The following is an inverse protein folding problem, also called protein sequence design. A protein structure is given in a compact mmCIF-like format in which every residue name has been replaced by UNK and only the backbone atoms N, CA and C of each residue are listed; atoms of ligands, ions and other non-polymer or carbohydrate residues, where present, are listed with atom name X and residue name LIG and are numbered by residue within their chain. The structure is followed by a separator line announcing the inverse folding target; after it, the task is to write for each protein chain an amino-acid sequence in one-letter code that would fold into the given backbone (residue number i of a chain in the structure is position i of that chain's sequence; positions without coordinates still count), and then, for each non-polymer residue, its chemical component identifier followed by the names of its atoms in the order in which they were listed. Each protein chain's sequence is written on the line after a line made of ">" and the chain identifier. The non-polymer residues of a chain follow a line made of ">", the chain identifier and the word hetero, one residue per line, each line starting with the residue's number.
data_IF_994715586831
#
_entry.id   IF_994715586831
#
_cell.length_a   1.000
_cell.length_b   1.000
_cell.length_c   1.000
_cell.angle_alpha   90.00
_cell.angle_beta   90.00
_cell.angle_gamma   90.00
#
_symmetry.space_group_name_H-M   'P 1'
#
loop_
_entity.id
_entity.type
_entity.pdbx_description
1 polymer ?
#
# COMPACT_ATOMS: atom_id res chain seq x y z
N UNK A 1 -8.82 18.48 2.52
CA UNK A 1 -9.45 18.62 1.56
C UNK A 1 -10.64 18.68 1.78
N UNK A 2 -11.38 17.53 1.83
CA UNK A 2 -12.74 17.30 2.24
C UNK A 2 -13.44 18.12 3.13
N UNK A 3 -12.37 18.31 4.75
CA UNK A 3 -13.17 19.67 5.58
C UNK A 3 -12.98 20.85 4.56
N UNK A 4 -12.17 21.12 4.31
CA UNK A 4 -12.38 22.79 3.51
C UNK A 4 -13.13 22.65 2.33
N UNK A 5 -13.46 21.81 1.66
CA UNK A 5 -15.14 21.69 0.88
C UNK A 5 -16.50 22.07 1.62
N UNK A 6 -16.19 21.03 2.74
CA UNK A 6 -17.62 21.33 3.69
C UNK A 6 -17.63 22.60 4.38
N UNK A 7 -16.71 23.62 4.84
CA UNK A 7 -16.36 24.65 4.50
C UNK A 7 -16.64 25.85 3.74
N UNK A 8 -17.07 24.97 2.17
CA UNK A 8 -17.49 26.02 1.20
C UNK A 8 -16.29 26.81 0.28
N UNK A 9 -15.35 26.36 1.00
CA UNK A 9 -14.24 26.70 0.36
C UNK A 9 -13.65 26.50 -1.50
N UNK A 10 -13.23 27.01 -2.22
CA UNK A 10 -12.57 26.95 -3.55
C UNK A 10 -11.86 26.12 -3.44
N UNK A 11 -11.74 25.20 -4.41
CA UNK A 11 -9.73 24.27 -4.92
C UNK A 11 -8.82 25.38 -4.88
N UNK A 12 -9.08 26.55 -5.53
CA UNK A 12 -7.41 27.08 -5.27
C UNK A 12 -7.72 27.82 -3.89
N UNK A 13 -8.46 28.42 -3.26
CA UNK A 13 -8.38 28.56 -2.08
C UNK A 13 -7.62 27.52 -1.04
N UNK A 14 -8.16 26.23 -1.09
CA UNK A 14 -7.20 24.97 -0.33
C UNK A 14 -6.25 24.63 -1.17
N UNK A 15 -5.90 24.77 -2.00
CA UNK A 15 -4.47 24.60 -3.05
C UNK A 15 -3.40 25.21 -2.19
N UNK A 16 -3.94 26.84 -1.93
CA UNK A 16 -2.79 27.84 -1.22
C UNK A 16 -2.22 27.28 0.28
N UNK A 17 -3.67 27.03 0.38
CA UNK A 17 -3.41 27.17 2.27
C UNK A 17 -2.56 25.39 2.15
N UNK A 18 -2.80 24.63 1.58
CA UNK A 18 -2.86 23.13 1.65
C UNK A 18 -1.05 23.52 1.35
N UNK A 19 -0.62 23.83 0.36
CA UNK A 19 0.66 24.16 0.04
C UNK A 19 1.61 24.90 1.24
N UNK A 20 0.70 25.96 1.82
CA UNK A 20 1.46 26.63 2.98
C UNK A 20 1.72 26.15 4.10
N UNK A 21 0.49 24.96 4.02
CA UNK A 21 1.07 24.18 5.48
C UNK A 21 2.16 23.46 5.59
N UNK A 22 1.61 22.85 4.18
CA UNK A 22 2.76 21.65 4.33
C UNK A 22 3.58 21.78 3.56
N UNK A 23 4.14 22.97 2.63
CA UNK A 23 4.70 23.10 1.80
C UNK A 23 5.08 23.53 0.43
N UNK A 24 5.74 24.21 -0.22
CA UNK A 24 5.09 23.87 -1.70
C UNK A 24 5.29 23.07 -2.71
N UNK A 25 4.34 22.24 -3.18
CA UNK A 25 4.91 21.51 -3.75
C UNK A 25 4.03 20.17 -3.66
N UNK A 26 3.43 20.17 -1.97
CA UNK A 26 3.45 18.97 -1.76
C UNK A 26 2.04 18.45 -2.62
N UNK A 27 1.18 19.39 -3.20
CA UNK A 27 -0.47 19.30 -3.77
C UNK A 27 0.09 20.30 -4.91
N UNK A 28 -0.75 19.72 -6.28
CA UNK A 28 -0.70 20.12 -7.24
C UNK A 28 -2.50 20.44 -7.49
N UNK A 29 -2.62 21.69 -7.89
CA UNK A 29 -3.90 22.65 -8.17
C UNK A 29 -4.79 21.42 -9.07
N UNK A 30 -4.03 21.08 -9.83
CA UNK A 30 -5.07 19.49 -10.78
C UNK A 30 -5.24 18.31 -9.52
N UNK A 31 -4.48 18.12 -8.92
CA UNK A 31 -5.08 17.23 -7.78
C UNK A 31 -6.00 17.51 -6.70
N UNK A 32 -5.61 18.99 -6.32
CA UNK A 32 -6.70 19.67 -5.59
C UNK A 32 -8.21 19.66 -6.47
N UNK A 33 -8.24 19.97 -7.76
CA UNK A 33 -9.48 20.03 -8.78
C UNK A 33 -10.16 18.82 -8.59
N UNK A 34 -9.52 17.61 -8.95
CA UNK A 34 -9.72 16.52 -8.80
C UNK A 34 -10.43 16.28 -7.55
N UNK A 35 -10.06 16.08 -6.54
CA UNK A 35 -10.40 15.81 -5.25
C UNK A 35 -12.06 16.64 -5.10
N UNK A 36 -12.12 18.26 -5.66
CA UNK A 36 -13.14 18.80 -5.27
C UNK A 36 -14.08 18.13 -6.46
N UNK A 37 -13.66 17.79 -7.38
CA UNK A 37 -15.11 17.55 -8.44
C UNK A 37 -15.00 16.19 -7.97
N UNK A 38 -14.33 15.08 -7.09
CA UNK A 38 -14.97 13.77 -6.45
C UNK A 38 -15.98 14.24 -5.46
N UNK A 39 -15.68 15.41 -4.21
CA UNK A 39 -16.72 15.37 -3.74
C UNK A 39 -17.78 15.88 -4.09
N UNK A 40 -17.76 16.84 -5.60
CA UNK A 40 -19.21 17.55 -5.99
C UNK A 40 -19.82 16.25 -6.33
N UNK A 41 -19.12 15.07 -6.84
CA UNK A 41 -20.19 13.80 -7.55
C UNK A 41 -20.63 13.24 -5.90
N UNK A 42 -20.45 13.55 -4.60
CA UNK A 42 -20.70 12.69 -3.57
C UNK A 42 -20.12 11.83 -2.84
N UNK A 43 -19.24 11.22 -3.65
CA UNK A 43 -18.13 10.57 -3.42
C UNK A 43 -16.65 11.23 -2.06
N UNK A 44 -17.08 11.03 -0.80
CA UNK A 44 -16.81 11.51 -0.03
C UNK A 44 -15.52 10.48 0.52
N UNK A 45 -15.05 9.59 -0.37
CA UNK A 45 -14.26 8.89 0.54
C UNK A 45 -12.72 8.85 -0.13
N UNK A 46 -12.07 9.16 1.18
CA UNK A 46 -10.59 9.57 1.05
C UNK A 46 -9.52 8.29 0.80
N UNK A 47 -10.01 7.13 0.79
CA UNK A 47 -9.03 5.92 -0.01
C UNK A 47 -9.16 6.08 -0.88
N UNK A 48 -7.74 5.67 -2.22
CA UNK A 48 -7.41 5.54 -2.83
C UNK A 48 -8.59 4.55 -3.93
N UNK A 49 -9.18 5.25 -5.63
CA UNK A 49 -9.68 3.58 -5.98
C UNK A 49 -8.87 2.75 -6.44
N UNK A 50 -8.85 1.57 -6.07
CA UNK A 50 -7.89 0.63 -6.73
C UNK A 50 -7.58 1.27 -7.99
N UNK A 51 -6.03 0.92 -8.04
CA UNK A 51 -5.45 1.62 -9.36
C UNK A 51 -5.80 1.03 -10.45
N UNK A 52 -5.65 1.84 -11.65
CA UNK A 52 -5.54 0.64 -13.00
C UNK A 52 -4.43 -0.61 -13.25
N UNK A 53 -4.09 -0.99 -12.29
CA UNK A 53 -3.41 -2.03 -12.15
C UNK A 53 -4.50 -3.14 -12.34
N UNK A 54 -4.31 -4.37 -13.19
CA UNK A 54 -4.65 -5.82 -13.71
C UNK A 54 -5.16 -5.95 -12.15
N UNK A 55 -6.24 -6.27 -11.51
CA UNK A 55 -6.56 -7.20 -9.94
C UNK A 55 -5.57 -8.45 -10.05
N UNK A 56 -5.06 -8.44 -9.09
CA UNK A 56 -4.57 -10.08 -9.10
C UNK A 56 -5.27 -11.01 -8.54
N UNK A 57 -6.10 -12.38 -9.33
CA UNK A 57 -6.64 -12.38 -8.52
C UNK A 57 -5.67 -13.49 -7.34
N UNK A 58 -4.45 -12.76 -6.65
CA UNK A 58 -3.51 -12.82 -5.88
C UNK A 58 -3.88 -12.10 -4.49
N UNK A 59 -4.98 -12.59 -3.48
CA UNK A 59 -5.20 -12.43 -2.23
C UNK A 59 -3.44 -11.78 -1.37
N UNK A 60 -3.27 -10.63 -1.60
CA UNK A 60 -2.40 -10.11 -0.47
C UNK A 60 -2.29 -10.34 1.10
N UNK A 61 -4.23 -10.33 0.94
CA UNK A 61 -4.34 -10.28 2.86
C UNK A 61 -4.12 -11.99 3.31
N UNK A 62 -4.75 -12.82 2.24
CA UNK A 62 -4.28 -14.39 2.61
C UNK A 62 -2.80 -14.55 2.82
N UNK A 63 -2.54 -14.33 1.80
CA UNK A 63 -0.71 -14.40 1.34
C UNK A 63 0.06 -13.75 3.05
N UNK A 64 -0.77 -12.76 3.76
CA UNK A 64 0.12 -12.17 5.03
C UNK A 64 -0.49 -13.03 6.24
N UNK A 65 -1.91 -13.36 6.17
CA UNK A 65 -1.94 -14.39 6.97
C UNK A 65 -1.74 -15.70 7.58
N UNK A 66 -0.66 -16.37 6.18
CA UNK A 66 -0.13 -17.39 6.52
C UNK A 66 0.70 -16.90 6.87
N UNK A 67 1.42 -16.32 5.86
CA UNK A 67 2.99 -15.86 7.22
C UNK A 67 3.08 -15.53 8.32
N UNK A 68 1.43 -14.82 9.50
CA UNK A 68 1.65 -14.82 10.06
C UNK A 68 0.88 -15.88 11.34
N UNK A 69 0.80 -16.87 10.31
CA UNK A 69 0.28 -18.23 11.10
C UNK A 69 1.31 -19.17 11.55
N UNK A 70 2.51 -19.54 10.04
CA UNK A 70 3.36 -20.21 10.56
C UNK A 70 4.90 -19.42 10.29
N UNK A 71 5.44 -19.36 11.36
CA UNK A 71 6.98 -18.97 11.33
C UNK A 71 7.45 -19.49 10.32
N UNK A 72 7.61 -20.83 9.79
CA UNK A 72 8.17 -21.73 9.17
C UNK A 72 8.15 -21.83 7.39
N UNK A 73 6.61 -21.42 7.13
CA UNK A 73 6.66 -21.21 5.59
C UNK A 73 7.65 -20.72 4.52
N UNK A 74 8.30 -21.21 3.77
CA UNK A 74 8.53 -20.87 3.01
C UNK A 74 8.41 -20.14 1.67
N UNK A 75 8.60 -19.04 0.84
CA UNK A 75 8.18 -18.50 -0.39
C UNK A 75 7.76 -19.88 -1.13
N UNK A 76 8.49 -20.68 -1.61
CA UNK A 76 8.16 -22.18 -1.98
C UNK A 76 6.63 -22.80 -1.50
N UNK A 77 6.61 -23.11 -0.44
CA UNK A 77 5.15 -23.29 0.05
C UNK A 77 4.51 -22.62 -0.18
N UNK A 78 4.45 -21.17 -0.21
CA UNK A 78 3.32 -20.26 -0.33
C UNK A 78 3.21 -20.53 -1.68
N UNK A 79 3.91 -20.15 -2.46
CA UNK A 79 3.68 -20.59 -4.39
C UNK A 79 2.97 -21.98 -4.07
N UNK A 80 2.98 -22.98 -4.17
CA UNK A 80 2.49 -24.13 -3.94
C UNK A 80 1.21 -24.16 -3.61
N UNK A 81 0.86 -23.25 -2.04
CA UNK A 81 -0.07 -23.37 -1.66
C UNK A 81 -1.26 -22.72 -2.20
N UNK A 82 -0.76 -21.40 -3.01
CA UNK A 82 -1.73 -20.49 -3.68
C UNK A 82 -1.35 -20.36 -5.18
N UNK A 83 -0.89 -22.43 -5.67
CA UNK A 83 -0.64 -22.07 -7.23
C UNK A 83 -0.29 -21.02 -8.22
N UNK A 84 0.51 -20.18 -7.52
CA UNK A 84 1.32 -18.97 -8.16
C UNK A 84 2.95 -19.53 -8.26
N UNK A 85 3.79 -18.66 -9.15
CA UNK A 85 4.85 -18.92 -9.24
C UNK A 85 5.59 -18.16 -8.14
N UNK A 86 6.44 -18.71 -7.29
CA UNK A 86 7.36 -18.16 -6.45
C UNK A 86 7.67 -16.56 -6.47
N UNK A 87 8.29 -16.13 -8.19
CA UNK A 87 8.46 -15.22 -8.28
C UNK A 87 7.64 -13.97 -8.17
N UNK A 88 6.24 -14.45 -8.37
CA UNK A 88 4.93 -13.75 -8.03
C UNK A 88 4.98 -13.44 -6.41
N UNK A 89 4.88 -14.43 -5.58
CA UNK A 89 4.88 -14.47 -3.93
C UNK A 89 6.14 -13.46 -3.76
N UNK A 90 7.55 -13.47 -4.21
CA UNK A 90 8.29 -12.50 -3.77
C UNK A 90 7.98 -10.72 -4.23
N UNK A 91 7.66 -10.76 -5.39
CA UNK A 91 7.61 -9.41 -5.30
C UNK A 91 6.07 -8.78 -4.92
N UNK A 92 5.25 -10.14 -4.13
CA UNK A 92 4.42 -9.58 -3.56
C UNK A 92 4.67 -9.05 -2.15
N UNK A 93 5.43 -9.99 -1.28
CA UNK A 93 6.13 -9.61 -0.34
C UNK A 93 6.83 -8.62 -0.37
N UNK A 94 7.93 -7.99 -1.18
CA UNK A 94 8.38 -6.45 -1.52
C UNK A 94 7.60 -5.71 -1.31
N UNK A 95 6.39 -5.95 -2.05
CA UNK A 95 5.18 -4.64 -2.01
C UNK A 95 4.66 -4.42 -0.54
N UNK A 96 4.40 -5.36 -0.19
CA UNK A 96 3.89 -5.61 1.13
C UNK A 96 5.01 -5.12 2.46
N UNK A 97 5.90 -5.27 2.31
CA UNK A 97 6.95 -4.54 2.52
C UNK A 97 6.78 -3.13 2.36
N UNK A 98 6.85 -2.32 1.12
CA UNK A 98 6.72 -1.26 0.92
C UNK A 98 5.87 -0.22 0.65
N UNK A 99 4.55 -0.94 1.29
CA UNK A 99 3.40 -0.64 1.43
C UNK A 99 3.09 -0.20 3.10
N UNK A 100 3.76 -0.68 3.79
CA UNK A 100 3.63 -1.06 5.12
C UNK A 100 5.13 0.17 6.03
N UNK A 101 5.84 0.69 5.20
CA UNK A 101 6.72 1.85 5.53
C UNK A 101 6.34 3.14 6.16
N UNK A 102 5.05 3.42 5.46
CA UNK A 102 4.02 4.32 4.95
C UNK A 102 3.13 4.35 6.51
N UNK A 103 2.68 3.25 7.46
CA UNK A 103 2.18 2.86 8.29
C UNK A 103 3.00 2.72 9.65
N UNK A 104 3.87 3.67 10.30
CA UNK A 104 5.21 2.79 10.96
C UNK A 104 3.81 3.51 12.26
N UNK A 105 2.81 2.49 12.98
CA UNK A 105 2.11 2.27 14.08
C UNK A 105 1.23 0.95 14.21
N UNK A 106 0.84 0.11 13.08
CA UNK A 106 -0.33 -1.15 13.71
C UNK A 106 0.86 -2.15 14.04
N UNK A 107 -0.02 -3.12 14.90
CA UNK A 107 0.35 -4.10 16.14
C UNK A 107 0.59 -5.08 15.26
N UNK A 108 1.19 -4.84 13.76
CA UNK A 108 1.89 -5.90 12.59
C UNK A 108 3.53 -6.28 12.79
N UNK A 109 3.94 -5.77 13.42
CA UNK A 109 5.45 -5.79 14.23
C UNK A 109 6.16 -6.85 13.89
N UNK A 110 5.34 -8.48 13.96
CA UNK A 110 5.99 -9.42 14.22
C UNK A 110 6.44 -9.95 12.47
N UNK A 111 5.12 -9.47 11.79
CA UNK A 111 5.26 -9.93 10.15
C UNK A 111 6.79 -9.26 9.39
N UNK A 112 7.20 -8.42 9.86
CA UNK A 112 8.62 -7.46 9.49
C UNK A 112 9.55 -9.13 9.74
N UNK A 113 9.81 -9.38 10.35
CA UNK A 113 10.64 -10.64 11.21
C UNK A 113 10.89 -11.55 10.31
N UNK A 114 9.62 -11.84 9.94
CA UNK A 114 9.08 -12.96 9.04
C UNK A 114 9.47 -13.03 7.78
N UNK A 115 9.12 -11.86 7.43
CA UNK A 115 9.18 -11.68 5.96
C UNK A 115 10.62 -11.02 5.66
N UNK A 116 11.52 -10.78 6.59
CA UNK A 116 12.56 -10.80 5.84
C UNK A 116 13.63 -11.71 6.33
N UNK A 117 12.95 -13.49 7.62
CA UNK A 117 13.94 -14.29 7.45
C UNK A 117 13.31 -14.82 6.54
N UNK A 118 12.12 -14.76 5.60
CA UNK A 118 11.96 -15.96 4.03
C UNK A 118 12.94 -14.98 3.12
N UNK A 119 13.13 -14.04 2.76
CA UNK A 119 14.29 -13.91 1.97
C UNK A 119 15.46 -13.77 2.47
N UNK A 120 16.06 -14.23 3.96
CA UNK A 120 17.34 -14.33 4.28
C UNK A 120 17.72 -15.69 3.81
N UNK A 121 16.64 -16.55 3.62
CA UNK A 121 16.81 -18.06 3.78
C UNK A 121 16.93 -18.53 2.34
N UNK A 122 16.27 -17.83 1.13
CA UNK A 122 16.53 -18.38 0.10
C UNK A 122 17.69 -17.49 -0.92
N UNK A 123 18.37 -16.16 -0.36
CA UNK A 123 19.72 -15.88 -0.42
C UNK A 123 20.72 -16.89 -0.50
N UNK A 124 20.68 -18.20 0.63
CA UNK A 124 22.07 -19.01 0.57
C UNK A 124 21.86 -20.26 0.48
N UNK A 125 21.66 -20.16 -1.20
CA UNK A 125 21.46 -21.50 -1.58
C UNK A 125 22.43 -21.02 -3.27
N UNK A 126 22.98 -20.49 -3.66
CA UNK A 126 24.11 -20.05 -5.06
C UNK A 126 25.46 -19.81 -3.95
N UNK A 127 25.99 -20.29 -3.50
CA UNK A 127 27.84 -20.53 -3.49
C UNK A 127 28.20 -21.95 -3.44
N UNK A 128 28.21 -23.09 -4.14
CA UNK A 128 28.91 -24.35 -4.08
C UNK A 128 29.65 -24.39 -5.32
#
# INVERSE_FOLDING_TARGET
>A
MLHHFENGWKAAQSFRDLNELFGKGTISESQCRDWFARFKSGDTSLEDKPGRGRPSDFDDQALLASVEEDENLTTRMLAEDSNVSQSTVDRRLKKLRSVKNRWMGSPRALVQKQIVRIFCCETNKHHF
#
